data_IF_264625324711
#
_entry.id   IF_264625324711
#
_cell.length_a   1.000
_cell.length_b   1.000
_cell.length_c   1.000
_cell.angle_alpha   90.00
_cell.angle_beta   90.00
_cell.angle_gamma   90.00
#
_symmetry.space_group_name_H-M   'P 1'
#
loop_
_entity.id
_entity.type
_entity.pdbx_description
1 polymer ?
#
# COMPACT_ATOMS: atom_id res chain seq x y z
N UNK A 1 -29.85 11.71 -7.95
CA UNK A 1 -28.49 10.74 -8.69
C UNK A 1 -26.74 11.66 -8.33
N UNK A 2 -26.95 12.65 -8.51
CA UNK A 2 -25.38 13.33 -8.08
C UNK A 2 -25.41 13.03 -6.26
N UNK A 3 -25.98 13.05 -5.31
CA UNK A 3 -25.68 13.07 -3.90
C UNK A 3 -25.59 11.48 -3.88
N UNK A 4 -26.22 10.39 -4.38
CA UNK A 4 -25.92 9.19 -4.23
C UNK A 4 -24.68 8.48 -4.87
N UNK A 5 -24.16 9.35 -5.79
CA UNK A 5 -22.87 9.38 -6.55
C UNK A 5 -21.46 10.03 -5.62
N UNK A 6 -22.15 10.73 -4.56
CA UNK A 6 -21.00 11.06 -3.65
C UNK A 6 -21.09 10.84 -2.59
N UNK A 7 -22.67 10.01 -1.67
CA UNK A 7 -22.15 9.16 -1.15
C UNK A 7 -21.11 8.22 -1.36
N UNK A 8 -21.80 7.29 -2.22
CA UNK A 8 -20.49 5.96 -3.10
C UNK A 8 -19.36 6.35 -3.01
N UNK A 9 -19.28 7.51 -3.58
CA UNK A 9 -17.45 7.55 -3.75
C UNK A 9 -16.59 7.72 -1.97
N UNK A 10 -17.65 8.48 -1.41
CA UNK A 10 -17.09 8.13 -0.14
C UNK A 10 -16.99 7.48 0.94
N UNK A 11 -18.18 6.53 0.53
CA UNK A 11 -17.65 4.93 0.95
C UNK A 11 -16.75 4.38 0.85
N UNK A 12 -16.28 4.18 -0.85
CA UNK A 12 -15.30 3.70 -1.50
C UNK A 12 -14.28 4.17 -0.88
N UNK A 13 -14.08 5.54 -0.53
CA UNK A 13 -12.88 6.39 -0.39
C UNK A 13 -12.35 5.88 1.26
N UNK A 14 -13.20 5.70 2.23
CA UNK A 14 -13.13 4.96 3.48
C UNK A 14 -12.45 3.74 3.43
N UNK A 15 -13.17 2.40 2.87
CA UNK A 15 -13.19 1.49 2.21
C UNK A 15 -11.66 1.75 2.30
N UNK A 16 -11.22 1.98 0.79
CA UNK A 16 -9.79 1.72 0.51
C UNK A 16 -8.57 2.60 1.76
N UNK A 17 -9.23 3.52 2.64
CA UNK A 17 -8.02 4.24 3.43
C UNK A 17 -7.99 2.18 4.81
N UNK A 18 -8.85 2.29 4.83
CA UNK A 18 -9.19 1.18 5.77
C UNK A 18 -8.07 0.03 5.81
N UNK A 19 -8.11 -0.16 4.30
CA UNK A 19 -7.48 -1.33 3.49
C UNK A 19 -6.41 -1.19 3.68
N UNK A 20 -5.33 0.28 3.74
CA UNK A 20 -4.03 0.56 3.62
C UNK A 20 -3.55 0.79 5.11
N UNK A 21 -4.55 1.02 5.83
CA UNK A 21 -4.41 1.55 7.36
C UNK A 21 -3.80 -0.21 7.78
N UNK A 22 -4.90 -1.22 7.50
CA UNK A 22 -4.67 -2.56 8.00
C UNK A 22 -2.79 -3.14 7.60
N UNK A 23 -2.73 -2.88 6.59
CA UNK A 23 -2.15 -4.17 5.65
C UNK A 23 -0.50 -2.66 5.67
N UNK A 24 -0.82 -1.36 6.42
CA UNK A 24 0.59 -0.69 6.26
C UNK A 24 0.97 -0.58 7.72
N UNK A 25 -0.05 -0.71 8.82
CA UNK A 25 -0.16 -0.03 9.99
C UNK A 25 -0.22 0.89 10.36
N UNK A 26 -0.29 2.06 9.64
CA UNK A 26 0.17 3.70 9.48
C UNK A 26 -1.66 3.74 10.15
N UNK A 27 -1.84 4.94 10.82
CA UNK A 27 -2.74 5.99 11.46
C UNK A 27 -3.65 6.23 10.07
N UNK A 28 -4.91 6.43 10.30
CA UNK A 28 -5.85 6.72 9.26
C UNK A 28 -5.32 8.34 8.73
N UNK A 29 -5.32 9.07 9.55
CA UNK A 29 -5.17 10.17 9.09
C UNK A 29 -3.57 10.42 8.50
N UNK A 30 -2.49 9.60 8.44
CA UNK A 30 -1.69 9.65 7.48
C UNK A 30 -1.69 8.58 6.33
N UNK A 31 -2.56 7.63 5.94
CA UNK A 31 -3.17 7.30 4.72
C UNK A 31 -3.95 8.06 4.16
N UNK A 32 -4.88 9.24 5.55
CA UNK A 32 -5.91 10.16 4.44
C UNK A 32 -4.80 11.18 3.63
N UNK A 33 -3.81 11.26 4.28
CA UNK A 33 -2.84 12.63 3.90
C UNK A 33 -2.20 12.84 2.55
N UNK A 34 -1.52 11.43 2.96
CA UNK A 34 -0.88 10.40 1.58
C UNK A 34 -1.61 9.94 0.59
N UNK A 35 -3.21 9.74 0.83
CA UNK A 35 -4.06 9.35 -0.27
C UNK A 35 -4.44 11.08 -1.11
N UNK A 36 -4.33 11.84 -0.34
CA UNK A 36 -5.28 12.74 -0.68
C UNK A 36 -4.92 13.45 -2.38
N UNK A 37 -3.50 13.25 -2.59
CA UNK A 37 -3.00 13.32 -4.18
C UNK A 37 -2.08 12.06 -4.22
N UNK A 38 -1.76 11.98 -5.59
CA UNK A 38 -0.73 11.27 -6.24
C UNK A 38 0.67 11.29 -5.51
N UNK A 39 0.68 9.88 -4.59
CA UNK A 39 2.02 10.44 -3.75
C UNK A 39 2.89 9.23 -4.51
N UNK A 40 3.76 9.31 -5.33
CA UNK A 40 4.76 8.25 -5.88
C UNK A 40 5.88 8.04 -4.90
N UNK A 41 6.41 6.71 -4.70
CA UNK A 41 7.24 6.06 -3.51
C UNK A 41 8.17 5.54 -4.72
N UNK A 42 9.22 5.70 -4.20
CA UNK A 42 10.96 4.93 -4.40
C UNK A 42 10.69 3.53 -3.91
N UNK A 43 11.33 2.18 -4.23
CA UNK A 43 10.94 1.11 -3.62
C UNK A 43 11.55 0.84 -1.80
N UNK A 44 12.22 2.09 -1.66
CA UNK A 44 12.78 2.13 -0.10
C UNK A 44 11.72 2.51 0.62
N UNK A 45 10.97 3.74 0.20
CA UNK A 45 9.93 4.63 0.72
C UNK A 45 8.80 3.60 0.46
N UNK A 46 8.75 2.79 -0.12
CA UNK A 46 7.17 1.97 -0.08
C UNK A 46 7.64 1.08 1.11
N UNK A 47 8.90 0.28 1.11
CA UNK A 47 9.30 -0.65 2.68
C UNK A 47 8.88 -0.01 3.73
N UNK A 48 9.78 1.27 3.69
CA UNK A 48 9.47 2.08 4.74
C UNK A 48 7.82 2.32 4.98
N UNK A 49 7.13 2.52 3.69
CA UNK A 49 5.55 3.15 4.18
C UNK A 49 4.44 1.78 4.84
N UNK A 50 5.42 0.34 4.49
CA UNK A 50 4.21 -0.70 4.79
C UNK A 50 4.02 -1.08 3.77
N UNK A 51 4.17 -0.91 2.02
CA UNK A 51 3.45 -1.07 0.96
C UNK A 51 4.14 -2.69 0.34
N UNK A 52 5.15 -2.86 0.88
CA UNK A 52 6.18 -4.04 0.31
C UNK A 52 7.33 -4.11 1.45
N UNK A 53 7.45 -5.55 1.62
CA UNK A 53 8.28 -6.33 2.95
C UNK A 53 9.78 -6.15 3.00
N UNK A 54 10.16 -6.20 1.63
CA UNK A 54 11.40 -6.34 1.05
C UNK A 54 11.45 -5.80 -0.55
N UNK A 55 12.95 -5.14 -0.96
CA UNK A 55 13.30 -5.02 -2.25
C UNK A 55 14.52 -5.68 -2.65
N UNK A 56 14.43 -6.45 -3.93
CA UNK A 56 15.11 -6.86 -4.32
C UNK A 56 15.90 -6.41 -5.49
N UNK A 57 17.30 -6.63 -5.16
CA UNK A 57 18.44 -6.28 -6.19
C UNK A 57 18.67 -6.98 -7.11
N UNK A 58 19.06 -8.27 -6.95
CA UNK A 58 19.22 -9.52 -7.88
C UNK A 58 18.23 -10.63 -7.84
N UNK A 59 18.30 -11.44 -8.79
CA UNK A 59 17.47 -12.47 -8.77
C UNK A 59 17.94 -13.46 -7.73
N UNK A 60 17.12 -13.74 -6.75
CA UNK A 60 17.85 -14.57 -5.85
C UNK A 60 18.21 -16.59 -6.33
N UNK A 61 18.89 -16.19 -6.62
CA UNK A 61 19.65 -17.53 -7.05
C UNK A 61 18.78 -18.79 -5.89
N UNK A 62 17.79 -19.45 -6.58
CA UNK A 62 17.06 -20.39 -5.70
C UNK A 62 18.06 -21.17 -5.37
N UNK A 63 18.30 -21.57 -4.07
CA UNK A 63 19.15 -22.61 -3.56
C UNK A 63 18.90 -23.75 -3.86
N UNK A 64 19.46 -24.36 -4.95
CA UNK A 64 19.52 -25.65 -5.22
C UNK A 64 19.75 -26.73 -3.88
N UNK A 65 18.52 -27.43 -3.84
CA UNK A 65 19.22 -28.19 -2.46
C UNK A 65 20.44 -28.87 -3.17
N UNK A 66 21.42 -28.93 -2.34
CA UNK A 66 22.89 -30.15 -2.98
C UNK A 66 22.34 -31.69 -2.72
N UNK A 67 21.94 -31.92 -3.63
CA UNK A 67 21.89 -33.84 -4.12
C UNK A 67 23.31 -34.11 -4.06
N UNK A 68 23.11 -35.04 -2.85
CA UNK A 68 24.37 -36.07 -2.80
C UNK A 68 23.92 -37.46 -3.57
#
# INVERSE_FOLDING_TARGET
>A
DILIHAEEVKELKRRLNEVYVKHTGRSLKEIEEALERDNFMSAQKAQEFGLIDKVIEERAEEAEPAKA
#
